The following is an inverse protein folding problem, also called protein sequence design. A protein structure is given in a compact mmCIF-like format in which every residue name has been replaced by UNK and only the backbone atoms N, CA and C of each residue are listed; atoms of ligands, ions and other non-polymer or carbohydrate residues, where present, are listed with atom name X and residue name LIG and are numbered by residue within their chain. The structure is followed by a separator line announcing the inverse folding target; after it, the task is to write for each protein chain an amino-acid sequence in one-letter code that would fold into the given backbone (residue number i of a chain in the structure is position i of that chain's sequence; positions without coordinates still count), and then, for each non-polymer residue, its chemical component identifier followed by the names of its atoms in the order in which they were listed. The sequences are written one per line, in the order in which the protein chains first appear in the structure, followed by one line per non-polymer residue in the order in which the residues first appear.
data_IF_110190865720
#
_entry.id   IF_110190865720
#
_cell.length_a   1.000
_cell.length_b   1.000
_cell.length_c   1.000
_cell.angle_alpha   90.00
_cell.angle_beta   90.00
_cell.angle_gamma   90.00
#
_symmetry.space_group_name_H-M   'P 1'
#
loop_
_entity.id
_entity.type
_entity.pdbx_description
1 polymer ?
#
# COMPACT_ATOMS: atom_id res chain seq x y z
N UNK A 1 -21.21 23.44 -60.70
CA UNK A 1 -20.15 22.19 -61.07
C UNK A 1 -20.35 21.03 -60.29
N UNK A 2 -20.49 19.89 -60.44
CA UNK A 2 -21.35 19.05 -59.36
C UNK A 2 -19.99 18.40 -58.71
N UNK A 3 -20.24 18.02 -57.57
CA UNK A 3 -19.79 16.80 -56.84
C UNK A 3 -20.82 15.94 -56.16
N UNK A 4 -20.77 14.59 -56.72
CA UNK A 4 -21.38 13.18 -56.38
C UNK A 4 -20.93 12.61 -55.49
N UNK A 5 -22.22 12.25 -54.47
CA UNK A 5 -21.88 11.21 -53.37
C UNK A 5 -22.06 10.28 -54.20
N UNK A 6 -21.46 9.36 -53.46
CA UNK A 6 -21.57 7.66 -53.90
C UNK A 6 -21.11 6.72 -52.78
N UNK A 7 -22.43 5.94 -52.54
CA UNK A 7 -22.14 4.68 -51.53
C UNK A 7 -21.23 3.62 -51.95
N UNK A 8 -20.32 3.75 -50.18
CA UNK A 8 -19.92 1.81 -50.82
C UNK A 8 -20.67 1.15 -49.74
N UNK A 9 -21.22 -0.11 -50.16
CA UNK A 9 -21.97 -1.10 -49.37
C UNK A 9 -20.70 -2.01 -49.20
N UNK A 10 -20.53 -3.43 -48.27
CA UNK A 10 -19.43 -3.79 -47.50
C UNK A 10 -20.08 -5.17 -48.42
N UNK A 11 -18.56 -5.79 -49.51
CA UNK A 11 -18.72 -7.15 -49.85
C UNK A 11 -18.58 -7.95 -48.48
N UNK A 12 -19.80 -8.90 -48.94
CA UNK A 12 -19.59 -10.27 -48.18
C UNK A 12 -18.76 -11.63 -48.54
N UNK A 13 -17.78 -12.27 -47.86
CA UNK A 13 -17.18 -13.16 -48.33
C UNK A 13 -17.52 -14.39 -47.46
N UNK A 14 -18.20 -15.35 -48.10
CA UNK A 14 -18.47 -16.74 -47.57
C UNK A 14 -17.35 -17.62 -47.93
N UNK A 15 -16.74 -18.35 -47.02
CA UNK A 15 -15.91 -19.38 -47.02
C UNK A 15 -16.31 -20.27 -46.06
N UNK A 16 -16.40 -21.84 -46.33
CA UNK A 16 -16.92 -23.02 -46.15
C UNK A 16 -16.18 -23.65 -45.48
N UNK A 17 -16.94 -24.48 -44.27
CA UNK A 17 -16.79 -25.48 -43.66
C UNK A 17 -15.11 -26.36 -43.43
N UNK A 18 -14.76 -26.41 -41.70
CA UNK A 18 -13.94 -27.70 -42.09
C UNK A 18 -13.71 -27.95 -40.68
N UNK A 19 -14.08 -29.69 -40.22
CA UNK A 19 -14.21 -30.41 -39.53
C UNK A 19 -13.35 -29.81 -37.90
N UNK A 20 -14.00 -30.73 -36.89
CA UNK A 20 -13.55 -31.43 -35.73
C UNK A 20 -14.07 -30.74 -34.52
N UNK A 21 -14.88 -31.68 -34.00
CA UNK A 21 -15.27 -31.69 -32.56
C UNK A 21 -14.16 -31.76 -31.65
N UNK A 22 -13.11 -30.71 -30.71
CA UNK A 22 -12.37 -30.88 -29.52
C UNK A 22 -13.25 -31.93 -28.76
N UNK A 23 -13.23 -33.32 -27.97
CA UNK A 23 -13.57 -33.67 -26.81
C UNK A 23 -13.09 -32.85 -26.00
N UNK A 24 -14.48 -31.93 -24.74
CA UNK A 24 -13.65 -31.84 -23.62
C UNK A 24 -13.85 -32.84 -22.90
N UNK A 25 -12.24 -33.16 -22.29
CA UNK A 25 -12.35 -34.33 -20.97
C UNK A 25 -13.26 -33.79 -20.04
N UNK A 26 -14.18 -34.58 -18.95
CA UNK A 26 -15.07 -33.89 -18.38
C UNK A 26 -14.15 -33.87 -17.09
N UNK A 27 -15.05 -33.08 -16.13
CA UNK A 27 -14.17 -33.06 -14.70
C UNK A 27 -14.46 -33.90 -13.69
N UNK A 28 -12.84 -34.21 -13.57
CA UNK A 28 -12.56 -35.04 -12.05
C UNK A 28 -13.42 -35.00 -10.80
N UNK A 29 -14.36 -35.86 -10.65
CA UNK A 29 -15.06 -35.76 -9.54
C UNK A 29 -13.88 -36.72 -8.65
N UNK A 30 -13.62 -35.78 -7.90
CA UNK A 30 -13.08 -36.33 -6.36
C UNK A 30 -14.20 -37.00 -5.38
N UNK A 31 -14.56 -38.21 -4.98
CA UNK A 31 -15.44 -38.72 -4.50
C UNK A 31 -14.87 -38.24 -3.33
N UNK A 32 -15.79 -38.21 -1.90
CA UNK A 32 -15.52 -37.96 -0.80
C UNK A 32 -15.07 -39.08 0.04
N UNK A 33 -13.97 -39.43 1.03
CA UNK A 33 -13.53 -40.19 2.07
C UNK A 33 -13.02 -40.09 3.48
N UNK A 34 -14.15 -39.95 4.14
CA UNK A 34 -13.69 -40.09 5.75
C UNK A 34 -13.00 -39.03 6.61
N UNK A 35 -13.82 -38.59 7.27
CA UNK A 35 -13.51 -38.12 8.50
C UNK A 35 -13.52 -39.31 9.48
N UNK A 36 -13.00 -39.06 11.08
CA UNK A 36 -12.54 -37.54 11.62
C UNK A 36 -11.49 -37.92 12.73
N UNK A 37 -10.36 -37.46 12.93
CA UNK A 37 -9.84 -37.84 14.11
C UNK A 37 -9.33 -36.13 14.70
N UNK A 38 -10.44 -35.84 15.62
CA UNK A 38 -10.38 -35.01 16.55
C UNK A 38 -8.79 -34.96 17.41
N UNK A 39 -7.80 -34.14 17.29
CA UNK A 39 -7.10 -34.01 18.32
C UNK A 39 -7.74 -33.02 19.82
N UNK A 40 -7.79 -33.70 20.56
CA UNK A 40 -8.36 -33.31 21.99
C UNK A 40 -7.34 -31.48 22.20
N UNK A 41 -8.27 -30.79 22.29
CA UNK A 41 -7.56 -30.01 23.22
C UNK A 41 -7.30 -30.04 24.33
N UNK A 42 -5.50 -29.51 24.60
CA UNK A 42 -4.91 -29.45 25.74
C UNK A 42 -5.18 -28.42 26.11
N UNK A 43 -5.55 -28.61 27.48
CA UNK A 43 -6.09 -27.70 28.78
C UNK A 43 -4.70 -26.73 28.77
N UNK A 44 -4.76 -25.26 28.83
CA UNK A 44 -4.53 -24.21 29.86
C UNK A 44 -4.24 -24.08 30.63
N UNK A 45 -2.51 -24.45 31.30
CA UNK A 45 -2.68 -24.29 32.85
C UNK A 45 -2.80 -22.88 33.62
N UNK A 46 -3.84 -22.88 34.31
CA UNK A 46 -4.10 -21.71 35.68
C UNK A 46 -3.06 -20.93 36.03
N UNK A 47 -3.50 -19.50 36.25
CA UNK A 47 -3.12 -18.47 36.60
C UNK A 47 -1.42 -19.01 37.41
N UNK A 48 -0.51 -17.78 36.93
CA UNK A 48 0.39 -17.46 37.61
C UNK A 48 0.53 -15.91 37.89
N UNK A 49 0.57 -15.24 38.73
CA UNK A 49 0.77 -13.55 38.86
C UNK A 49 2.16 -12.82 38.22
N UNK A 50 1.62 -12.20 37.33
CA UNK A 50 2.52 -11.36 36.64
C UNK A 50 2.99 -10.71 37.75
N UNK A 51 4.45 -11.03 37.69
CA UNK A 51 5.07 -9.79 39.25
C UNK A 51 6.16 -9.08 38.11
N UNK A 52 5.39 -7.87 38.08
CA UNK A 52 6.20 -6.65 37.89
C UNK A 52 7.79 -6.46 38.60
N UNK A 53 8.77 -6.65 37.11
CA UNK A 53 10.27 -6.58 38.23
C UNK A 53 10.85 -5.61 36.64
N UNK A 54 10.57 -4.31 37.40
CA UNK A 54 11.83 -3.18 36.96
C UNK A 54 13.43 -3.20 36.82
N UNK A 55 14.09 -4.06 36.14
CA UNK A 55 15.19 -3.69 36.19
C UNK A 55 16.45 -2.96 35.53
N UNK A 56 16.93 -2.32 36.36
CA UNK A 56 18.07 -1.36 35.99
C UNK A 56 18.74 -2.13 35.41
N UNK A 57 19.72 -2.26 34.10
CA UNK A 57 20.95 -1.84 33.94
C UNK A 57 21.56 -0.74 33.45
N UNK A 58 22.45 -0.14 34.37
CA UNK A 58 23.54 0.48 34.56
C UNK A 58 24.68 -0.37 33.61
N UNK A 59 25.15 0.15 32.03
CA UNK A 59 25.92 -0.41 31.18
C UNK A 59 26.81 0.45 30.98
N UNK A 60 28.19 1.56 31.69
CA UNK A 60 28.93 2.66 31.46
C UNK A 60 29.37 1.98 29.76
N UNK A 61 29.96 2.50 28.61
CA UNK A 61 30.27 2.37 27.72
C UNK A 61 30.24 4.33 27.03
N UNK A 62 31.72 4.28 27.30
CA UNK A 62 31.68 5.81 26.33
C UNK A 62 31.26 6.03 24.82
N UNK A 63 31.39 7.25 24.58
CA UNK A 63 31.65 8.15 23.34
C UNK A 63 30.57 7.47 22.29
N UNK A 64 29.52 8.14 21.80
CA UNK A 64 28.44 8.91 20.76
C UNK A 64 27.89 9.80 21.13
N UNK A 65 28.34 10.90 20.87
CA UNK A 65 27.18 11.53 20.73
C UNK A 65 25.98 11.60 19.45
N UNK A 66 25.48 9.99 19.79
CA UNK A 66 24.07 10.26 18.80
C UNK A 66 23.11 11.13 19.63
N UNK A 67 22.67 12.07 18.71
CA UNK A 67 21.18 13.04 19.59
C UNK A 67 20.25 11.44 19.72
N UNK A 68 19.51 11.71 21.07
CA UNK A 68 18.46 10.80 21.21
C UNK A 68 17.73 11.09 19.23
N UNK A 69 17.90 9.69 18.84
CA UNK A 69 16.86 9.62 17.81
C UNK A 69 15.53 9.86 18.33
N UNK A 70 14.98 11.28 17.46
CA UNK A 70 13.79 11.34 18.56
C UNK A 70 12.53 10.33 17.82
N UNK A 71 11.55 10.30 19.08
CA UNK A 71 10.86 8.92 18.68
C UNK A 71 9.92 9.44 17.72
N UNK A 72 9.89 8.69 16.50
CA UNK A 72 8.91 9.05 15.10
C UNK A 72 7.89 9.66 15.56
N UNK A 73 7.27 11.26 15.19
CA UNK A 73 5.97 11.89 15.83
C UNK A 73 5.13 10.48 15.30
N UNK A 74 4.33 10.71 16.55
CA UNK A 74 2.77 9.65 16.56
C UNK A 74 2.16 9.70 15.52
N UNK A 75 1.60 9.80 14.44
CA UNK A 75 0.75 10.07 13.69
C UNK A 75 -0.53 10.89 14.01
N UNK A 76 -0.30 12.21 14.29
CA UNK A 76 -2.25 13.38 14.76
C UNK A 76 -3.44 12.32 13.90
N UNK A 77 -4.02 12.65 14.64
CA UNK A 77 -5.35 12.04 14.14
C UNK A 77 -6.55 13.16 14.40
N UNK A 78 -7.21 13.85 13.61
CA UNK A 78 -8.59 14.68 13.72
C UNK A 78 -9.70 14.17 12.69
N UNK A 79 -10.55 14.57 13.74
CA UNK A 79 -11.93 14.18 12.82
C UNK A 79 -12.45 12.86 12.89
N UNK A 80 -11.15 12.41 13.34
CA UNK A 80 -11.63 10.36 13.25
C UNK A 80 -12.71 9.85 14.47
N UNK A 81 -13.73 8.68 14.70
CA UNK A 81 -13.80 7.80 15.25
C UNK A 81 -12.09 7.39 15.92
N UNK A 82 -12.63 6.77 17.41
CA UNK A 82 -11.29 5.92 18.16
C UNK A 82 -10.98 4.58 17.28
N UNK A 83 -12.03 3.88 16.72
CA UNK A 83 -11.93 2.89 15.45
C UNK A 83 -11.60 3.47 14.45
N UNK A 84 -11.43 4.37 13.50
CA UNK A 84 -11.04 4.74 12.19
C UNK A 84 -9.44 5.40 13.20
N UNK A 85 -9.09 5.76 14.02
CA UNK A 85 -7.51 5.58 14.45
C UNK A 85 -7.00 5.07 14.61
N UNK A 86 -7.52 3.84 15.06
CA UNK A 86 -7.02 2.59 15.60
C UNK A 86 -6.43 1.93 14.00
N UNK A 87 -7.33 2.10 12.95
CA UNK A 87 -7.01 1.57 12.05
C UNK A 87 -5.92 2.13 11.38
N UNK A 88 -6.10 3.59 10.73
CA UNK A 88 -5.08 4.40 10.74
C UNK A 88 -3.87 4.29 10.97
N UNK A 89 -3.51 4.20 12.22
CA UNK A 89 -2.25 3.70 13.05
C UNK A 89 -1.67 2.72 12.87
N UNK A 90 -2.49 1.92 12.53
CA UNK A 90 -1.74 0.21 12.17
C UNK A 90 -1.46 0.06 10.77
N UNK A 91 -2.75 0.82 10.14
CA UNK A 91 -2.32 0.54 8.54
C UNK A 91 -0.86 1.90 8.21
N UNK A 92 -0.86 2.78 8.81
CA UNK A 92 0.67 3.67 8.90
C UNK A 92 1.72 2.96 9.33
N UNK A 93 1.56 2.07 10.74
CA UNK A 93 2.95 1.03 11.25
C UNK A 93 3.35 0.37 9.98
N UNK A 94 1.97 -0.16 9.32
CA UNK A 94 2.53 -1.50 8.29
C UNK A 94 2.84 -0.67 7.19
N UNK A 95 2.70 0.36 6.62
CA UNK A 95 3.03 0.70 4.96
C UNK A 95 4.69 1.43 5.85
N UNK A 96 4.76 1.69 6.98
CA UNK A 96 6.09 1.97 7.60
C UNK A 96 7.09 0.65 7.35
N UNK A 97 6.96 -0.46 7.45
CA UNK A 97 7.39 -1.49 7.22
C UNK A 97 7.61 -2.43 6.15
N UNK A 98 6.27 -2.07 4.84
CA UNK A 98 6.42 -2.10 3.76
C UNK A 98 7.44 -1.43 3.04
N UNK A 99 7.42 -0.36 3.22
CA UNK A 99 8.59 1.13 2.53
C UNK A 99 10.01 0.35 3.01
N UNK A 100 10.01 0.45 4.20
CA UNK A 100 11.40 -0.67 4.67
C UNK A 100 12.12 -1.88 4.27
N UNK A 101 10.53 -2.47 3.96
CA UNK A 101 11.03 -3.84 3.92
C UNK A 101 11.87 -3.67 1.86
N UNK A 102 11.06 -3.10 1.61
CA UNK A 102 11.20 -2.56 -0.34
C UNK A 102 12.46 -1.67 -0.03
N UNK A 103 12.79 -1.14 0.60
CA UNK A 103 14.59 -0.26 0.55
C UNK A 103 14.78 -1.24 0.82
N UNK A 104 15.02 -2.19 1.71
CA UNK A 104 15.99 -3.36 1.92
C UNK A 104 16.28 -4.31 0.87
N UNK A 105 15.19 -4.63 0.20
CA UNK A 105 15.29 -5.25 -0.75
C UNK A 105 15.86 -4.94 -1.85
N UNK A 106 15.74 -3.61 -2.29
CA UNK A 106 16.49 -3.20 -3.16
C UNK A 106 17.61 -3.06 -3.09
N UNK A 107 18.42 -2.64 -2.16
CA UNK A 107 19.68 -2.46 -1.32
C UNK A 107 20.34 -3.83 -1.58
N UNK A 108 19.78 -4.86 -1.33
CA UNK A 108 20.38 -6.48 -0.65
C UNK A 108 20.50 -7.10 -2.31
N UNK A 109 19.06 -7.12 -2.55
CA UNK A 109 18.81 -7.79 -4.11
C UNK A 109 18.84 -7.06 -5.63
N UNK A 110 19.23 -7.78 -6.28
CA UNK A 110 19.05 -7.66 -8.21
C UNK A 110 17.22 -6.86 -8.05
N UNK A 111 16.87 -5.94 -8.92
CA UNK A 111 15.88 -5.18 -9.18
C UNK A 111 14.72 -6.96 -9.60
N UNK A 112 13.73 -7.51 -9.50
CA UNK A 112 13.12 -8.46 -9.22
C UNK A 112 11.68 -8.47 -10.39
N UNK A 113 10.76 -9.32 -10.88
CA UNK A 113 9.54 -9.02 -11.81
C UNK A 113 8.54 -8.10 -11.44
N UNK A 114 8.14 -8.04 -10.12
CA UNK A 114 7.79 -6.79 -9.34
C UNK A 114 8.07 -5.77 -9.62
N UNK A 115 9.51 -5.40 -9.23
CA UNK A 115 10.22 -4.37 -9.86
C UNK A 115 9.49 -3.52 -10.96
N UNK A 116 10.20 -4.53 -12.23
CA UNK A 116 9.74 -4.02 -13.94
C UNK A 116 8.27 -4.36 -14.32
N UNK A 117 7.14 -4.62 -13.14
CA UNK A 117 5.89 -4.72 -13.36
C UNK A 117 5.42 -3.21 -12.37
N UNK A 118 6.16 -2.65 -11.94
CA UNK A 118 5.55 -1.30 -11.12
C UNK A 118 6.24 -0.30 -11.51
N UNK A 119 7.55 -0.58 -11.88
CA UNK A 119 8.97 0.54 -12.35
C UNK A 119 9.43 0.68 -13.92
N UNK A 120 9.09 -0.04 -14.94
CA UNK A 120 9.52 -0.84 -15.96
C UNK A 120 10.82 -1.25 -15.73
N UNK A 121 11.33 -1.57 -17.25
CA UNK A 121 13.20 -2.17 -16.93
C UNK A 121 14.22 -1.19 -16.02
N UNK A 122 14.94 -2.01 -15.37
CA UNK A 122 15.62 -1.30 -14.06
C UNK A 122 16.68 -0.36 -15.10
N UNK A 123 16.89 0.18 -15.09
CA UNK A 123 18.00 0.87 -16.01
C UNK A 123 18.23 1.87 -14.45
N UNK A 124 19.50 1.89 -14.79
CA UNK A 124 20.63 2.73 -12.87
C UNK A 124 20.23 4.02 -12.93
N UNK A 125 19.12 4.62 -13.72
CA UNK A 125 18.90 5.68 -13.13
C UNK A 125 17.23 5.54 -12.73
N UNK A 126 16.00 4.96 -13.04
CA UNK A 126 14.89 4.10 -12.62
C UNK A 126 15.55 3.81 -11.15
N UNK A 127 16.45 2.95 -10.88
CA UNK A 127 16.69 1.82 -9.48
C UNK A 127 17.20 3.16 -8.70
N UNK A 128 18.11 4.25 -9.10
CA UNK A 128 18.75 5.05 -8.09
C UNK A 128 17.35 6.07 -7.94
N UNK A 129 16.71 6.49 -8.74
CA UNK A 129 15.14 7.22 -8.36
C UNK A 129 14.38 6.36 -7.33
N UNK A 130 13.90 5.20 -7.27
CA UNK A 130 13.10 4.27 -6.56
C UNK A 130 13.93 4.12 -5.70
N UNK A 131 15.15 4.10 -5.43
CA UNK A 131 16.01 4.08 -4.10
C UNK A 131 15.87 5.25 -3.39
N UNK A 132 15.92 6.45 -3.90
CA UNK A 132 15.94 7.85 -3.22
C UNK A 132 14.16 8.09 -2.93
N UNK A 133 13.63 7.73 -3.54
CA UNK A 133 11.84 8.10 -2.94
C UNK A 133 11.50 7.22 -1.60
N UNK A 134 12.23 6.19 -1.94
CA UNK A 134 11.66 4.90 -0.39
C UNK A 134 12.71 5.23 0.21
N UNK A 135 14.05 5.68 0.20
CA UNK A 135 14.67 6.04 1.02
C UNK A 135 14.04 7.62 1.72
N UNK A 136 13.44 8.44 1.09
CA UNK A 136 13.10 9.85 1.48
C UNK A 136 11.93 9.22 2.14
N UNK A 137 10.92 8.60 2.09
CA UNK A 137 9.69 7.64 2.94
C UNK A 137 10.31 7.18 3.95
N UNK A 138 11.07 6.35 4.23
CA UNK A 138 11.38 5.35 5.05
C UNK A 138 12.38 6.40 6.24
N UNK A 139 12.85 7.74 5.76
CA UNK A 139 13.49 8.66 6.86
C UNK A 139 12.17 9.33 7.50
N UNK A 140 11.45 9.89 6.52
CA UNK A 140 10.35 10.95 6.85
C UNK A 140 9.27 10.29 7.95
N UNK A 141 8.89 9.01 7.73
CA UNK A 141 8.05 8.02 8.58
C UNK A 141 8.41 7.94 9.87
N UNK A 142 9.84 7.91 10.10
CA UNK A 142 10.61 7.52 11.07
C UNK A 142 10.81 8.34 12.09
N UNK A 143 11.00 9.94 10.87
CA UNK A 143 11.29 11.26 12.05
C UNK A 143 10.28 12.21 11.96
N UNK A 144 9.34 12.58 11.09
CA UNK A 144 8.16 13.17 10.94
C UNK A 144 6.69 13.03 11.55
N UNK A 145 6.39 14.05 11.93
CA UNK A 145 5.01 14.24 12.26
C UNK A 145 3.70 14.48 11.16
N UNK A 146 3.03 12.62 10.81
CA UNK A 146 1.95 13.07 9.94
C UNK A 146 1.04 13.39 10.79
N UNK A 147 -0.18 14.61 9.80
CA UNK A 147 -1.51 14.52 10.69
C UNK A 147 -2.55 13.76 9.18
N UNK A 148 -3.24 12.96 10.16
CA UNK A 148 -4.41 12.62 9.28
C UNK A 148 -5.65 13.56 9.85
N UNK A 149 -6.63 13.74 8.53
CA UNK A 149 -7.67 14.89 8.66
C UNK A 149 -8.97 13.84 8.00
N UNK A 150 -9.66 13.92 8.63
CA UNK A 150 -10.81 13.67 7.78
C UNK A 150 -11.32 14.87 6.89
N UNK A 151 -11.73 14.22 5.68
CA UNK A 151 -11.59 15.06 4.63
C UNK A 151 -13.54 15.71 4.75
N UNK A 152 -13.67 17.03 4.44
CA UNK A 152 -14.74 17.50 4.04
C UNK A 152 -15.21 17.29 2.85
N UNK A 153 -16.55 16.78 2.16
CA UNK A 153 -16.53 16.78 1.21
C UNK A 153 -16.72 18.08 0.67
N UNK A 154 -16.22 17.96 -0.66
CA UNK A 154 -15.60 19.07 -1.39
C UNK A 154 -16.31 18.96 -3.13
N UNK A 155 -16.68 19.63 -3.46
CA UNK A 155 -16.99 19.69 -5.05
C UNK A 155 -15.71 19.58 -5.90
N UNK A 156 -14.36 19.85 -5.74
CA UNK A 156 -13.13 20.11 -5.77
C UNK A 156 -12.29 18.47 -6.25
N UNK A 157 -12.55 17.53 -5.40
CA UNK A 157 -12.15 16.49 -4.85
C UNK A 157 -13.42 15.34 -5.23
N UNK A 158 -12.74 14.80 -6.74
CA UNK A 158 -13.68 13.54 -6.83
C UNK A 158 -14.41 12.65 -5.44
N UNK A 159 -15.42 12.45 -5.50
CA UNK A 159 -16.06 11.63 -4.35
C UNK A 159 -15.54 9.83 -4.58
N UNK A 160 -14.53 9.21 -5.77
CA UNK A 160 -14.02 8.19 -5.81
C UNK A 160 -12.30 8.53 -4.95
N UNK A 161 -11.90 9.44 -4.83
CA UNK A 161 -10.62 9.25 -4.14
C UNK A 161 -10.44 9.06 -2.61
N UNK A 162 -9.65 7.82 -2.35
CA UNK A 162 -9.99 7.09 -0.94
C UNK A 162 -8.96 8.61 -0.12
N UNK A 163 -7.73 9.15 -0.72
CA UNK A 163 -7.32 10.01 0.29
C UNK A 163 -6.49 10.92 -0.80
N UNK A 164 -6.30 12.25 0.07
CA UNK A 164 -4.84 13.12 -1.13
C UNK A 164 -4.35 13.80 -0.01
N UNK A 165 -3.36 14.14 -0.40
CA UNK A 165 -2.31 14.98 0.06
C UNK A 165 -2.55 16.94 -0.80
N UNK A 166 -2.21 17.80 0.48
CA UNK A 166 -1.91 19.12 0.02
C UNK A 166 -0.30 19.50 -0.22
N UNK A 167 0.25 19.34 -1.65
CA UNK A 167 1.63 19.33 -1.84
C UNK A 167 1.96 20.92 -1.82
N UNK A 168 0.88 21.78 -1.98
CA UNK A 168 0.75 23.32 -2.39
C UNK A 168 1.08 24.02 -0.98
N UNK A 169 0.85 23.82 0.22
CA UNK A 169 0.59 24.39 1.71
C UNK A 169 1.76 23.87 2.03
N UNK A 170 3.01 24.83 2.59
CA UNK A 170 3.85 24.74 3.11
C UNK A 170 3.76 24.95 4.79
N UNK A 171 2.85 25.41 4.79
CA UNK A 171 2.16 25.84 6.55
C UNK A 171 1.71 24.68 7.12
N UNK A 172 1.71 23.71 6.71
CA UNK A 172 0.98 22.24 6.97
C UNK A 172 1.66 21.28 5.99
N UNK A 173 2.59 20.78 6.07
CA UNK A 173 3.70 19.96 6.22
C UNK A 173 3.01 18.46 6.73
N UNK A 174 3.19 17.19 5.81
CA UNK A 174 2.67 16.03 5.84
C UNK A 174 1.33 15.46 6.12
N UNK A 175 0.32 16.63 6.45
CA UNK A 175 -0.97 16.50 6.02
C UNK A 175 -1.56 15.75 5.56
N UNK A 176 -2.31 14.41 5.52
CA UNK A 176 -2.89 13.54 4.94
C UNK A 176 -5.07 13.78 4.95
N UNK A 177 -5.49 14.15 3.83
CA UNK A 177 -6.78 13.97 3.77
C UNK A 177 -7.68 12.81 3.49
N UNK A 178 -8.25 12.40 4.41
CA UNK A 178 -9.06 10.76 4.08
C UNK A 178 -10.70 11.42 3.77
N UNK A 179 -10.79 10.46 2.97
CA UNK A 179 -12.02 10.91 2.26
C UNK A 179 -13.24 9.83 2.94
N UNK A 180 -14.10 10.29 3.14
CA UNK A 180 -15.80 9.12 3.63
C UNK A 180 -15.74 8.22 2.77
N UNK A 181 -15.27 7.98 1.31
CA UNK A 181 -15.64 6.88 0.63
C UNK A 181 -14.22 5.48 0.61
N UNK A 182 -13.71 6.19 1.61
CA UNK A 182 -12.10 5.20 1.73
C UNK A 182 -12.52 4.25 2.99
N UNK A 183 -13.61 4.74 3.68
CA UNK A 183 -14.08 3.19 4.56
C UNK A 183 -15.40 2.26 4.05
N UNK A 184 -16.01 2.88 2.31
CA UNK A 184 -16.63 2.06 2.06
C UNK A 184 -16.20 0.85 1.14
N UNK A 185 -14.46 1.12 1.09
CA UNK A 185 -14.30 0.18 0.28
C UNK A 185 -13.19 -1.19 1.20
N UNK A 186 -14.00 -2.18 1.19
CA UNK A 186 -13.77 -3.30 1.73
C UNK A 186 -12.17 -3.09 2.03
N UNK A 187 -11.70 -3.77 3.31
CA UNK A 187 -10.51 -3.65 3.78
C UNK A 187 -9.94 -4.99 2.49
N UNK A 188 -9.78 -5.16 1.43
CA UNK A 188 -9.70 -5.86 0.60
C UNK A 188 -7.36 -5.85 1.39
N UNK A 189 -6.75 -6.82 1.08
CA UNK A 189 -5.96 -7.26 1.44
C UNK A 189 -4.94 -5.90 1.21
N UNK A 190 -4.24 -5.33 2.40
CA UNK A 190 -3.11 -4.17 2.14
C UNK A 190 -3.70 -2.47 0.97
N UNK A 191 -4.98 -2.74 1.31
CA UNK A 191 -5.41 -1.42 0.63
C UNK A 191 -5.39 -0.13 1.48
N UNK A 192 -5.27 -0.13 2.66
CA UNK A 192 -5.24 1.01 3.49
C UNK A 192 -3.61 1.62 3.69
N UNK A 193 -2.67 0.72 3.86
CA UNK A 193 -1.18 1.29 4.15
C UNK A 193 -0.79 0.82 2.35
N UNK A 194 -1.33 0.51 1.46
CA UNK A 194 -0.80 1.19 0.16
C UNK A 194 -1.65 2.28 -0.20
N UNK A 195 -2.18 2.91 0.09
CA UNK A 195 -2.92 3.63 0.00
C UNK A 195 -1.85 5.00 0.49
N UNK A 196 -1.77 4.80 1.91
CA UNK A 196 -0.91 5.71 2.79
C UNK A 196 0.49 5.58 2.32
N UNK A 197 1.00 4.92 1.93
CA UNK A 197 2.36 4.89 1.08
C UNK A 197 2.14 5.78 -0.12
N UNK A 198 0.85 5.73 -0.78
CA UNK A 198 0.99 6.21 -2.20
C UNK A 198 1.20 7.85 -1.76
N UNK A 199 0.16 8.30 -0.65
CA UNK A 199 -0.30 9.49 -0.34
C UNK A 199 1.45 10.24 0.22
N UNK A 200 2.11 9.34 0.88
CA UNK A 200 3.31 9.70 1.49
C UNK A 200 4.41 10.35 0.73
N UNK A 201 4.22 9.18 -0.65
CA UNK A 201 5.26 10.02 -2.09
C UNK A 201 4.98 11.39 -3.23
N UNK A 202 3.39 11.64 -2.67
CA UNK A 202 3.16 13.05 -3.48
C UNK A 202 3.74 14.55 -2.74
N UNK A 203 4.29 14.04 -1.77
CA UNK A 203 5.03 15.16 -0.72
C UNK A 203 6.37 15.46 -1.23
N UNK A 204 6.79 16.74 -1.84
CA UNK A 204 7.69 17.23 -2.63
C UNK A 204 8.96 16.93 -2.15
N UNK A 205 9.05 16.71 -0.58
CA UNK A 205 10.03 16.74 0.09
C UNK A 205 10.54 15.35 0.57
N UNK A 206 9.90 14.00 -0.20
CA UNK A 206 9.90 12.69 -0.03
C UNK A 206 9.62 12.47 -1.64
N UNK A 207 8.80 12.56 -2.61
CA UNK A 207 8.87 11.71 -4.02
C UNK A 207 8.39 12.68 -4.78
N UNK A 208 7.87 13.62 -4.64
CA UNK A 208 6.97 14.56 -5.28
C UNK A 208 6.33 13.92 -7.05
N UNK A 209 5.80 12.22 -6.68
CA UNK A 209 5.01 11.90 -7.73
C UNK A 209 4.10 12.72 -7.85
N UNK A 210 3.29 12.25 -9.03
CA UNK A 210 1.88 12.27 -9.43
C UNK A 210 0.65 11.52 -9.79
N UNK A 211 -0.51 11.71 -9.94
CA UNK A 211 -1.52 10.63 -9.97
C UNK A 211 -1.72 10.79 -11.80
N UNK A 212 -1.35 10.01 -12.61
CA UNK A 212 -1.08 9.79 -13.67
C UNK A 212 -1.94 9.12 -14.43
N UNK A 213 -2.97 8.27 -13.61
CA UNK A 213 -4.21 7.07 -14.23
C UNK A 213 -5.22 6.94 -13.40
#
# INVERSE_FOLDING_TARGET
MNVNQQLRSPQQLQHSSGDGPREVPPPVQQEAGSGPRQNPQQPAPPNQPRIYSPSNRTANGSAGNDAPEEPAGTPIFEGFTPQQENTLSKAFSHAKRMVHSALEKLKTSPPDVNYEMNFREPTPENVKEVERVLTNMDKSMAHDQYTFKAAEPSSEVPESFGAYVNTHDSDHPHEIYVMPNFWNHAPETNRTEGMIAHEISHFKDIGGTEDLA
#
